data_IF_448116454316
#
_entry.id   IF_448116454316
#
_cell.length_a   1.000
_cell.length_b   1.000
_cell.length_c   1.000
_cell.angle_alpha   90.00
_cell.angle_beta   90.00
_cell.angle_gamma   90.00
#
_symmetry.space_group_name_H-M   'P 1'
#
loop_
_entity.id
_entity.type
_entity.pdbx_description
1 polymer ?
#
# COMPACT_ATOMS: atom_id res chain seq x y z
N UNK A 1 -6.22 -10.91 -20.01
CA UNK A 1 -7.51 -9.80 -19.24
C UNK A 1 -8.45 -9.66 -20.50
N UNK A 2 -9.93 -10.34 -20.35
CA UNK A 2 -10.10 -9.87 -22.01
C UNK A 2 -11.18 -8.98 -22.21
N UNK A 3 -11.31 -8.02 -21.04
CA UNK A 3 -12.13 -6.80 -21.05
C UNK A 3 -11.18 -5.65 -21.37
N UNK A 4 -12.33 -4.62 -22.56
CA UNK A 4 -12.05 -3.64 -23.02
C UNK A 4 -12.60 -2.70 -21.79
N UNK A 5 -11.36 -1.45 -21.37
CA UNK A 5 -10.79 -0.80 -20.50
C UNK A 5 -10.23 0.24 -20.53
N UNK A 6 -9.88 1.26 -20.09
CA UNK A 6 -9.04 2.24 -19.98
C UNK A 6 -8.61 2.37 -18.35
N UNK A 7 -6.97 3.06 -18.20
CA UNK A 7 -6.76 3.21 -17.27
C UNK A 7 -5.37 4.03 -16.71
N UNK A 8 -5.32 5.26 -16.41
CA UNK A 8 -4.69 6.24 -15.78
C UNK A 8 -4.08 6.36 -14.44
N UNK A 9 -3.12 7.19 -14.85
CA UNK A 9 -2.43 7.78 -13.38
C UNK A 9 -2.14 9.24 -13.44
N UNK A 10 -3.03 9.50 -12.62
CA UNK A 10 -2.29 10.86 -12.11
C UNK A 10 -1.69 11.58 -11.30
N UNK A 11 -0.55 12.27 -11.42
CA UNK A 11 -0.02 12.51 -10.00
C UNK A 11 0.27 13.68 -10.11
N UNK A 12 0.04 14.47 -8.74
CA UNK A 12 -0.16 15.66 -8.35
C UNK A 12 0.78 16.19 -7.45
N UNK A 13 1.77 16.70 -7.59
CA UNK A 13 2.43 17.74 -6.91
C UNK A 13 2.84 19.03 -6.51
N UNK A 14 2.51 18.68 -5.03
CA UNK A 14 2.38 20.46 -3.93
C UNK A 14 3.33 20.93 -3.24
N UNK A 15 3.65 21.69 -2.64
CA UNK A 15 5.10 22.23 -1.88
C UNK A 15 4.92 21.39 -0.87
N UNK A 16 3.86 20.85 0.00
CA UNK A 16 3.30 19.48 0.81
C UNK A 16 3.10 18.34 0.84
N UNK A 17 2.33 17.95 -0.57
CA UNK A 17 1.48 17.32 -0.92
C UNK A 17 2.33 16.86 -2.13
N UNK A 18 1.97 15.19 -2.27
CA UNK A 18 1.95 13.95 -3.42
C UNK A 18 0.94 13.49 -3.51
N UNK A 19 0.26 13.99 -4.23
CA UNK A 19 -1.11 12.89 -4.98
C UNK A 19 -0.63 11.95 -5.74
N UNK A 20 -1.36 10.35 -5.71
CA UNK A 20 -1.22 9.57 -6.84
C UNK A 20 -2.55 9.67 -7.06
N UNK A 21 -3.33 9.54 -8.04
CA UNK A 21 -4.73 8.95 -8.11
C UNK A 21 -4.29 7.76 -8.93
N UNK A 22 -5.43 6.57 -9.65
CA UNK A 22 -5.04 5.74 -10.53
C UNK A 22 -7.03 5.51 -11.01
N UNK A 23 -7.16 6.09 -11.70
CA UNK A 23 -8.70 5.57 -12.27
C UNK A 23 -8.73 4.23 -13.44
N UNK A 24 -9.95 3.69 -13.33
CA UNK A 24 -10.19 2.82 -14.63
C UNK A 24 -11.81 2.95 -14.72
N UNK A 25 -11.36 2.94 -16.32
CA UNK A 25 -13.00 3.01 -16.83
C UNK A 25 -13.44 1.57 -17.20
N UNK A 26 -14.50 1.35 -17.63
CA UNK A 26 -15.05 -0.03 -18.52
C UNK A 26 -15.70 0.92 -19.05
N UNK A 27 -14.54 0.38 -20.46
CA UNK A 27 -15.01 1.12 -22.00
C UNK A 27 -15.63 -0.49 -23.20
N UNK A 28 -16.11 -1.50 -22.51
CA UNK A 28 -16.90 -2.37 -22.77
C UNK A 28 -18.11 -2.70 -22.92
N UNK A 29 -18.41 -3.71 -23.16
CA UNK A 29 -19.82 -4.12 -23.06
C UNK A 29 -20.26 -5.20 -22.23
N UNK A 30 -19.27 -5.55 -21.36
CA UNK A 30 -19.45 -5.86 -20.04
C UNK A 30 -19.08 -5.23 -19.07
N UNK A 31 -19.77 -6.23 -17.44
CA UNK A 31 -18.73 -5.68 -16.58
C UNK A 31 -17.79 -7.03 -16.23
N UNK A 32 -16.48 -6.11 -15.35
CA UNK A 32 -15.85 -6.48 -14.78
C UNK A 32 -15.20 -6.55 -13.44
N UNK A 33 -14.84 -7.12 -13.31
CA UNK A 33 -13.56 -7.00 -11.97
C UNK A 33 -12.27 -6.66 -11.20
N UNK A 34 -11.75 -6.15 -10.77
CA UNK A 34 -10.77 -6.07 -10.28
C UNK A 34 -10.05 -6.14 -9.27
N UNK A 35 -8.42 -6.21 -9.12
CA UNK A 35 -7.94 -5.96 -7.80
C UNK A 35 -6.55 -5.10 -7.98
N UNK A 36 -6.24 -4.01 -7.21
CA UNK A 36 -4.94 -3.48 -7.29
C UNK A 36 -4.57 -2.95 -6.35
N UNK A 37 -3.17 -1.93 -6.44
CA UNK A 37 -2.81 -1.38 -5.60
C UNK A 37 -1.88 -0.38 -5.71
N UNK A 38 -1.60 1.00 -5.56
CA UNK A 38 -0.34 2.09 -5.59
C UNK A 38 0.64 1.15 -4.92
N UNK A 39 1.72 0.58 -5.51
CA UNK A 39 2.76 -0.77 -4.77
C UNK A 39 3.74 0.81 -4.31
N UNK A 40 3.34 1.41 -3.34
CA UNK A 40 4.56 2.65 -3.00
C UNK A 40 5.79 2.52 -2.10
N UNK A 41 7.09 2.68 -2.76
CA UNK A 41 8.42 2.53 -1.54
C UNK A 41 8.47 3.33 -1.23
N UNK A 42 8.46 3.87 -0.19
CA UNK A 42 9.13 4.87 0.52
C UNK A 42 10.35 4.35 1.08
N UNK A 43 11.36 5.28 1.06
CA UNK A 43 12.93 5.28 1.25
C UNK A 43 12.88 5.72 2.51
N UNK A 44 13.77 5.16 3.32
CA UNK A 44 13.90 5.04 4.46
C UNK A 44 15.95 5.07 4.69
N UNK A 45 16.45 5.68 5.74
CA UNK A 45 17.98 5.48 6.31
C UNK A 45 18.21 3.84 6.49
N UNK A 46 17.69 3.29 7.52
CA UNK A 46 17.30 1.97 7.83
C UNK A 46 16.09 1.55 8.47
N UNK A 47 15.52 0.49 7.91
CA UNK A 47 14.21 0.19 8.27
C UNK A 47 13.92 -0.56 9.79
N UNK A 48 14.65 -1.22 10.41
CA UNK A 48 14.78 -1.17 11.07
C UNK A 48 14.84 -0.08 12.54
N UNK A 49 14.68 0.47 12.31
CA UNK A 49 14.69 2.06 12.98
C UNK A 49 13.84 2.79 12.26
N UNK A 50 12.53 2.09 11.54
CA UNK A 50 11.41 2.73 11.22
C UNK A 50 10.20 2.36 11.83
N UNK A 51 9.44 3.09 12.34
CA UNK A 51 8.10 2.56 12.67
C UNK A 51 6.67 3.38 12.05
N UNK A 52 5.88 2.27 12.11
CA UNK A 52 4.34 2.90 11.63
C UNK A 52 3.42 3.21 12.51
N UNK A 53 3.00 4.04 12.68
CA UNK A 53 1.57 4.52 13.23
C UNK A 53 0.11 3.90 12.36
N UNK A 54 -0.54 3.94 13.20
CA UNK A 54 -2.04 3.91 12.94
C UNK A 54 -2.63 2.61 12.08
N UNK A 55 -1.94 1.31 12.74
CA UNK A 55 -2.20 0.12 12.29
C UNK A 55 -3.48 -0.53 13.98
N UNK A 56 -3.23 0.53 14.99
CA UNK A 56 -3.64 -0.10 16.22
C UNK A 56 -5.67 -0.21 15.73
N UNK A 57 -6.07 -1.68 16.25
CA UNK A 57 -7.36 -1.73 16.05
C UNK A 57 -7.94 -2.55 14.58
N UNK A 58 -7.20 -2.48 13.58
CA UNK A 58 -7.55 -2.86 12.60
C UNK A 58 -7.04 -4.40 12.65
N UNK A 59 -8.34 -5.27 11.40
CA UNK A 59 -7.82 -6.40 11.33
C UNK A 59 -6.74 -6.49 9.98
N UNK A 60 -5.61 -7.45 10.41
CA UNK A 60 -4.86 -7.57 9.27
C UNK A 60 -4.74 -9.13 8.54
N UNK A 61 -4.55 -9.40 7.58
CA UNK A 61 -4.22 -10.77 7.70
C UNK A 61 -2.03 -10.88 7.05
N UNK A 62 -1.79 -11.55 7.50
CA UNK A 62 -0.15 -11.61 7.84
C UNK A 62 -0.01 -12.62 6.90
N UNK A 63 0.77 -12.89 5.49
CA UNK A 63 1.08 -13.58 4.42
C UNK A 63 1.93 -14.14 4.80
N UNK A 64 3.13 -13.71 5.66
CA UNK A 64 4.27 -14.57 5.89
C UNK A 64 4.05 -15.35 6.67
N UNK A 65 3.38 -15.54 8.07
CA UNK A 65 2.91 -16.52 8.88
C UNK A 65 1.73 -17.63 7.97
N UNK A 66 0.98 -17.40 7.16
CA UNK A 66 -0.14 -17.96 6.77
C UNK A 66 -0.77 -17.66 7.99
N UNK A 67 -1.09 -17.29 8.82
CA UNK A 67 -1.95 -17.54 10.12
C UNK A 67 -3.29 -16.73 9.51
N UNK A 68 -4.54 -17.00 9.82
CA UNK A 68 -5.78 -16.26 9.69
C UNK A 68 -5.76 -14.58 10.18
N UNK A 69 -6.56 -13.94 9.75
CA UNK A 69 -7.09 -12.43 10.61
C UNK A 69 -6.51 -12.93 11.47
N UNK A 70 -5.68 -11.32 11.85
CA UNK A 70 -5.34 -10.75 13.10
C UNK A 70 -6.01 -9.55 13.91
N UNK A 71 -6.20 -9.21 14.91
CA UNK A 71 -6.35 -7.78 15.09
C UNK A 71 -5.32 -7.31 15.67
N UNK A 72 -4.98 -6.22 15.24
CA UNK A 72 -3.54 -5.35 15.51
C UNK A 72 -3.93 -4.55 16.74
N UNK A 73 -3.03 -4.52 17.64
CA UNK A 73 -3.00 -4.18 19.48
C UNK A 73 -1.93 -3.21 19.74
N UNK A 74 -0.87 -3.18 18.49
CA UNK A 74 0.45 -2.21 19.01
C UNK A 74 -0.19 -0.99 18.61
N UNK A 75 0.86 0.11 19.28
CA UNK A 75 0.49 1.45 18.85
C UNK A 75 1.49 1.95 17.97
N UNK A 76 2.49 1.18 17.67
CA UNK A 76 3.40 0.87 16.37
C UNK A 76 3.61 -0.22 15.52
N UNK A 77 4.50 -0.12 14.72
CA UNK A 77 4.91 -1.64 14.09
C UNK A 77 5.97 -1.24 13.78
N UNK A 78 6.94 -2.14 14.28
CA UNK A 78 8.30 -2.05 14.15
C UNK A 78 8.56 -3.44 12.51
N UNK A 79 9.81 -2.72 12.08
CA UNK A 79 10.30 -3.80 11.06
C UNK A 79 11.53 -4.78 11.36
N UNK A 80 11.19 -6.11 11.97
CA UNK A 80 12.06 -6.86 13.15
C UNK A 80 12.41 -8.14 12.13
N UNK A 81 11.64 -8.39 10.54
CA UNK A 81 11.69 -9.60 9.97
C UNK A 81 10.82 -9.15 8.72
N UNK A 82 11.04 -10.10 7.69
CA UNK A 82 9.76 -10.31 6.84
C UNK A 82 8.54 -9.86 7.08
N UNK A 83 7.88 -8.78 6.05
CA UNK A 83 6.64 -8.08 6.90
C UNK A 83 5.73 -8.12 5.51
N UNK A 84 4.56 -8.89 5.26
CA UNK A 84 3.66 -9.13 4.62
C UNK A 84 1.88 -8.76 4.76
N UNK A 85 1.69 -7.62 5.22
CA UNK A 85 0.58 -7.65 6.21
C UNK A 85 -0.30 -6.93 5.09
N UNK A 86 -1.73 -7.07 5.21
CA UNK A 86 -2.69 -6.84 4.75
C UNK A 86 -4.13 -6.46 5.83
N UNK A 87 -3.71 -4.56 5.97
CA UNK A 87 -4.75 -4.06 6.68
C UNK A 87 -5.86 -3.95 6.25
N UNK A 88 -7.34 -4.25 7.04
CA UNK A 88 -8.35 -4.05 5.81
C UNK A 88 -9.34 -3.45 6.69
N UNK A 89 -9.98 -2.69 5.75
CA UNK A 89 -11.10 -1.60 5.62
C UNK A 89 -10.61 -0.40 6.39
N UNK A 90 -9.65 -0.07 5.93
CA UNK A 90 -8.59 1.48 7.14
C UNK A 90 -9.56 2.67 6.57
N UNK A 91 -9.27 3.18 7.70
CA UNK A 91 -10.27 4.20 7.90
C UNK A 91 -9.74 5.73 8.06
N UNK A 92 -8.34 5.19 8.38
CA UNK A 92 -7.43 7.04 8.83
C UNK A 92 -6.16 6.36 8.10
N UNK A 93 -5.01 7.52 7.98
CA UNK A 93 -3.91 7.92 7.86
C UNK A 93 -3.43 6.76 8.60
N UNK A 94 -1.93 6.05 7.79
CA UNK A 94 -1.06 5.23 8.68
C UNK A 94 0.07 6.82 8.53
N UNK A 95 1.01 6.32 9.64
CA UNK A 95 2.26 7.58 10.12
C UNK A 95 3.58 6.90 9.53
N UNK A 96 4.26 6.84 9.27
CA UNK A 96 6.23 6.37 8.85
C UNK A 96 7.00 7.32 9.24
N UNK A 97 7.09 6.55 10.51
CA UNK A 97 8.48 7.68 10.92
C UNK A 97 10.01 7.08 10.60
N UNK A 98 10.63 7.36 10.24
CA UNK A 98 12.05 6.79 9.82
C UNK A 98 13.11 7.99 10.11
N UNK A 99 13.81 8.10 11.55
CA UNK A 99 14.66 8.83 11.46
C UNK A 99 14.01 10.72 11.77
N UNK A 100 14.25 12.05 10.86
CA UNK A 100 13.90 13.10 10.90
C UNK A 100 12.88 13.31 9.73
N UNK A 101 12.18 11.88 9.30
CA UNK A 101 11.58 11.71 8.75
C UNK A 101 10.04 11.51 8.87
N UNK A 102 9.33 12.40 8.72
CA UNK A 102 7.48 11.86 8.96
C UNK A 102 6.80 11.68 7.86
N UNK A 103 5.95 11.26 7.60
CA UNK A 103 5.17 11.22 6.19
C UNK A 103 3.65 10.33 6.55
N UNK A 104 3.04 11.44 6.59
CA UNK A 104 1.36 10.84 6.62
C UNK A 104 1.12 10.05 5.32
N UNK A 105 0.09 9.28 5.19
CA UNK A 105 -0.28 8.46 3.93
C UNK A 105 -1.74 8.26 4.24
N UNK A 106 -2.10 8.68 3.93
CA UNK A 106 -3.69 8.58 3.33
C UNK A 106 -4.28 7.85 1.88
N UNK A 107 -5.41 7.21 2.48
CA UNK A 107 -6.12 6.65 0.76
C UNK A 107 -7.73 6.86 0.79
N UNK A 108 -8.05 7.34 -0.44
CA UNK A 108 -9.27 7.33 -0.79
C UNK A 108 -10.05 6.88 -1.96
N UNK A 109 -11.23 5.98 -1.95
CA UNK A 109 -11.28 4.70 -2.80
C UNK A 109 -10.61 3.31 -2.81
N UNK A 110 -9.71 3.18 -2.04
CA UNK A 110 -8.89 1.96 -1.52
C UNK A 110 -9.13 1.73 -0.25
N UNK A 111 -9.78 0.43 0.21
CA UNK A 111 -10.01 0.09 1.63
C UNK A 111 -9.68 -0.48 2.29
N UNK A 112 -7.76 -0.58 1.73
CA UNK A 112 -7.34 -1.31 2.39
C UNK A 112 -5.58 -0.73 2.11
N UNK A 113 -4.91 -0.83 3.46
CA UNK A 113 -3.48 -1.02 3.30
C UNK A 113 -2.59 -2.20 3.65
N UNK A 114 -1.11 -1.99 2.34
CA UNK A 114 -0.79 -3.20 2.30
C UNK A 114 0.65 -2.51 2.73
N UNK A 115 1.21 -3.16 4.08
CA UNK A 115 2.85 -2.98 4.68
C UNK A 115 3.38 -4.15 4.17
N UNK A 116 4.44 -4.02 3.67
CA UNK A 116 5.19 -4.85 2.84
C UNK A 116 7.27 -4.30 2.97
N UNK A 117 8.00 -5.44 3.69
CA UNK A 117 9.05 -5.45 3.26
C UNK A 117 9.64 -7.15 3.08
N UNK A 118 10.35 -7.26 2.37
CA UNK A 118 11.12 -8.69 1.86
C UNK A 118 11.88 -8.86 2.84
N UNK A 119 13.03 -8.06 3.37
CA UNK A 119 13.47 -8.47 4.38
C UNK A 119 14.87 -8.88 3.59
N UNK A 120 15.28 -9.95 4.12
CA UNK A 120 16.48 -10.57 3.61
C UNK A 120 16.49 -11.74 3.08
N UNK A 121 16.12 -12.54 3.21
CA UNK A 121 15.40 -13.89 2.35
C UNK A 121 14.80 -13.59 1.34
N UNK A 122 13.80 -12.61 1.57
CA UNK A 122 12.89 -12.08 0.61
C UNK A 122 13.35 -11.30 -0.81
N UNK A 123 14.47 -10.03 -0.17
CA UNK A 123 15.31 -9.81 -1.42
C UNK A 123 16.12 -10.44 -2.24
N UNK A 124 16.76 -11.39 -1.63
CA UNK A 124 17.57 -12.00 -1.89
C UNK A 124 17.05 -13.40 -3.21
N UNK A 125 15.63 -13.17 -3.39
CA UNK A 125 14.84 -13.64 -4.49
C UNK A 125 14.54 -12.54 -5.58
N UNK A 126 14.70 -11.43 -5.09
CA UNK A 126 14.34 -10.61 -6.03
C UNK A 126 15.50 -10.30 -7.32
N UNK A 127 15.32 -10.20 -8.41
CA UNK A 127 16.57 -10.29 -9.31
C UNK A 127 16.43 -8.80 -9.58
N UNK A 128 15.85 -8.01 -9.31
CA UNK A 128 15.95 -6.17 -9.36
C UNK A 128 15.94 -5.01 -8.54
N UNK A 129 16.60 -6.03 -7.00
CA UNK A 129 16.61 -5.24 -5.58
C UNK A 129 18.22 -5.76 -5.45
N UNK A 130 18.88 -4.83 -5.05
CA UNK A 130 20.29 -4.94 -4.33
C UNK A 130 20.13 -5.81 -3.15
N UNK A 131 21.27 -6.29 -3.09
CA UNK A 131 21.35 -7.64 -1.35
C UNK A 131 20.91 -6.85 -0.32
N UNK A 132 21.07 -5.24 -0.53
CA UNK A 132 20.85 -4.49 1.01
C UNK A 132 19.78 -3.74 0.74
N UNK A 133 18.98 -3.86 0.02
CA UNK A 133 17.93 -3.00 -0.84
C UNK A 133 16.62 -2.86 0.29
N UNK A 134 16.28 -4.45 1.17
CA UNK A 134 15.85 -4.04 2.02
C UNK A 134 15.67 -3.16 3.26
N UNK A 135 16.76 -2.90 2.98
CA UNK A 135 17.67 -1.86 4.63
C UNK A 135 16.72 -0.54 4.07
N UNK A 136 16.59 -0.13 2.93
CA UNK A 136 16.18 1.48 2.96
C UNK A 136 15.10 1.37 2.30
N UNK A 137 14.08 0.75 1.82
CA UNK A 137 12.40 0.54 1.79
C UNK A 137 11.54 0.42 3.03
N UNK A 138 10.51 0.41 2.83
CA UNK A 138 9.20 0.03 3.23
C UNK A 138 7.66 0.31 2.22
N UNK A 139 7.00 -0.33 1.82
CA UNK A 139 5.92 -0.17 1.05
C UNK A 139 4.96 -0.03 2.12
N UNK A 140 4.24 0.48 1.79
CA UNK A 140 2.72 1.26 2.16
C UNK A 140 1.87 0.99 1.24
N UNK A 141 1.27 0.59 0.71
CA UNK A 141 0.27 0.18 -0.40
C UNK A 141 -1.16 1.09 0.01
N UNK A 142 -1.92 1.58 -0.64
CA UNK A 142 -3.09 2.14 -0.70
C UNK A 142 -3.71 0.90 -1.94
N UNK A 143 -4.47 -0.06 -0.97
CA UNK A 143 -4.85 -0.99 -2.03
C UNK A 143 -6.49 -1.68 -1.81
N UNK A 144 -6.62 -2.32 -3.07
CA UNK A 144 -8.23 -3.04 -3.09
C UNK A 144 -7.75 -4.36 -3.36
N UNK A 145 -8.00 -5.16 -2.07
CA UNK A 145 -7.25 -6.00 -2.08
C UNK A 145 -8.75 -7.19 -2.46
N UNK A 146 -9.69 -7.02 -2.50
CA UNK A 146 -11.16 -7.65 -2.50
C UNK A 146 -11.44 -7.16 -4.29
N UNK A 147 -12.08 -7.78 -5.31
CA UNK A 147 -12.75 -7.27 -6.00
C UNK A 147 -13.56 -6.25 -6.30
N UNK A 148 -13.36 -5.05 -6.92
CA UNK A 148 -14.44 -3.96 -7.48
C UNK A 148 -14.66 -4.41 -8.70
N UNK A 149 -16.06 -4.02 -8.59
CA UNK A 149 -16.77 -4.18 -9.70
C UNK A 149 -17.05 -2.70 -10.66
N UNK A 150 -16.44 -2.63 -11.53
CA UNK A 150 -16.90 -1.73 -12.32
C UNK A 150 -18.15 -2.09 -13.25
N UNK A 151 -19.47 -1.37 -13.57
CA UNK A 151 -20.09 -1.87 -14.34
C UNK A 151 -19.97 -1.44 -15.95
N UNK A 152 -20.69 -1.79 -16.94
CA UNK A 152 -20.49 -1.17 -18.46
C UNK A 152 -20.54 0.29 -18.45
N UNK A 153 -19.76 1.01 -19.17
CA UNK A 153 -19.89 2.57 -18.78
C UNK A 153 -19.33 3.32 -17.61
N UNK A 154 -19.00 2.68 -16.60
CA UNK A 154 -18.56 3.36 -15.02
C UNK A 154 -17.33 3.23 -14.92
N UNK A 155 -16.60 3.99 -13.99
CA UNK A 155 -15.56 4.63 -13.77
C UNK A 155 -15.05 3.72 -12.13
N UNK A 156 -13.96 3.57 -11.97
CA UNK A 156 -14.12 3.68 -10.17
C UNK A 156 -12.33 4.37 -10.12
N UNK A 157 -12.28 5.11 -9.36
CA UNK A 157 -10.82 5.62 -9.06
C UNK A 157 -10.24 5.47 -7.62
N UNK A 158 -9.15 5.00 -7.22
CA UNK A 158 -8.23 5.53 -6.43
C UNK A 158 -7.44 6.68 -5.91
N UNK A 159 -6.94 7.15 -4.67
CA UNK A 159 -6.11 8.03 -4.26
C UNK A 159 -4.88 7.50 -3.12
N UNK A 160 -3.85 7.86 -3.30
CA UNK A 160 -3.32 7.87 -2.17
C UNK A 160 -2.67 9.15 -2.02
N UNK A 161 -2.15 9.71 -0.88
CA UNK A 161 -1.59 10.84 -0.62
C UNK A 161 -0.34 10.52 0.69
N UNK A 162 0.65 11.13 -0.10
CA UNK A 162 1.94 11.45 1.00
C UNK A 162 1.44 13.13 1.64
N UNK A 163 1.71 13.39 2.89
CA UNK A 163 1.91 14.40 3.29
C UNK A 163 3.13 14.36 4.70
N UNK A 164 4.28 15.41 4.34
CA UNK A 164 5.54 15.37 5.33
C UNK A 164 4.91 15.78 6.74
N UNK A 165 5.26 15.52 7.74
CA UNK A 165 4.44 16.14 9.04
C UNK A 165 5.79 16.44 9.77
#
# INVERSE_FOLDING_TARGET
WPHAFSADITIMLEAERLDMEFGVDNTGDSSFSFTGALHTYLRVVQVEDAAVEGAYGFMYIDKVSGAGAKKDTGTQLLIEGETDRIYQNVSRPFLLKAGNLSVGLQAEGFPDVVLWNPWVEGCARMADMAPDGWKRMICIEAAATQPVMVAVGESWSGRQSLVPV
#
